data_IF_136221036786
#
_entry.id   IF_136221036786
#
_cell.length_a   1.000
_cell.length_b   1.000
_cell.length_c   1.000
_cell.angle_alpha   90.00
_cell.angle_beta   90.00
_cell.angle_gamma   90.00
#
_symmetry.space_group_name_H-M   'P 1'
#
loop_
_entity.id
_entity.type
_entity.pdbx_description
1 polymer ?
#
# COMPACT_ATOMS: atom_id res chain seq x y z
N UNK A 1 16.94 35.32 13.08
CA UNK A 1 17.60 34.11 12.22
C UNK A 1 16.98 32.63 12.71
N UNK A 2 15.60 32.07 12.62
CA UNK A 2 15.54 30.73 13.35
C UNK A 2 14.62 30.76 12.15
N UNK A 3 14.50 30.25 10.75
CA UNK A 3 13.18 29.29 10.00
C UNK A 3 14.34 28.31 9.51
N UNK A 4 15.54 27.83 9.35
CA UNK A 4 15.86 26.58 8.29
C UNK A 4 15.90 25.04 9.06
N UNK A 5 16.26 25.10 10.26
CA UNK A 5 16.57 24.15 10.61
C UNK A 5 15.34 23.37 11.22
N UNK A 6 13.60 24.02 11.16
CA UNK A 6 12.86 23.41 11.43
C UNK A 6 12.12 22.42 10.50
N UNK A 7 12.07 23.02 9.58
CA UNK A 7 11.98 22.33 7.79
C UNK A 7 12.50 21.25 7.62
N UNK A 8 13.52 20.72 8.74
CA UNK A 8 13.88 19.57 8.42
C UNK A 8 13.18 18.55 9.48
N UNK A 9 12.33 18.60 10.03
CA UNK A 9 11.58 17.61 10.95
C UNK A 9 10.57 17.21 10.95
N UNK A 10 9.38 18.34 10.02
CA UNK A 10 8.10 17.56 9.55
C UNK A 10 8.17 16.58 8.58
N UNK A 11 8.04 15.54 8.88
CA UNK A 11 6.90 14.59 7.80
C UNK A 11 6.88 15.54 6.52
N UNK A 12 6.90 14.79 5.23
CA UNK A 12 6.89 15.00 4.15
C UNK A 12 5.06 15.06 3.77
N UNK A 13 4.62 15.81 3.34
CA UNK A 13 3.02 15.34 2.98
C UNK A 13 3.11 14.31 1.93
N UNK A 14 3.95 13.69 0.71
CA UNK A 14 3.93 13.32 0.06
C UNK A 14 4.15 11.91 0.61
N UNK A 15 4.78 11.76 1.93
CA UNK A 15 5.20 10.55 2.60
C UNK A 15 4.18 9.99 3.80
N UNK A 16 3.84 11.07 3.72
CA UNK A 16 2.10 11.33 4.75
C UNK A 16 0.93 10.46 3.98
N UNK A 17 0.91 10.85 2.78
CA UNK A 17 -0.18 10.75 1.93
C UNK A 17 -0.22 9.07 1.54
N UNK A 18 1.03 8.63 1.04
CA UNK A 18 1.71 7.40 0.94
C UNK A 18 1.09 6.23 2.23
N UNK A 19 1.15 7.12 3.36
CA UNK A 19 0.70 6.13 4.37
C UNK A 19 -0.59 5.97 4.73
N UNK A 20 -1.67 7.61 4.47
CA UNK A 20 -2.71 7.32 4.10
C UNK A 20 -3.41 6.30 3.00
N UNK A 21 -3.06 6.05 1.91
CA UNK A 21 -3.21 5.53 0.82
C UNK A 21 -2.86 4.01 1.32
N UNK A 22 -1.87 3.72 2.12
CA UNK A 22 -1.34 2.26 2.43
C UNK A 22 -2.62 1.54 3.54
N UNK A 23 -2.97 2.46 4.42
CA UNK A 23 -4.19 2.04 5.38
C UNK A 23 -5.34 2.15 4.77
N UNK A 24 -5.38 2.90 3.59
CA UNK A 24 -6.94 2.31 2.97
C UNK A 24 -7.06 1.24 2.51
N UNK A 25 -5.48 0.79 1.47
CA UNK A 25 -5.16 -0.40 0.88
C UNK A 25 -5.47 -1.43 1.83
N UNK A 26 -4.76 -1.59 2.95
CA UNK A 26 -4.84 -2.45 3.97
C UNK A 26 -6.61 -3.10 4.23
N UNK A 27 -7.51 -1.78 4.76
CA UNK A 27 -8.63 -1.80 4.96
C UNK A 27 -9.24 -2.66 3.83
N UNK A 28 -8.90 -2.40 2.59
CA UNK A 28 -9.81 -2.91 1.71
C UNK A 28 -9.35 -4.04 1.79
N UNK A 29 -8.15 -4.60 1.68
CA UNK A 29 -7.72 -6.03 1.45
C UNK A 29 -8.04 -7.18 2.91
N UNK A 30 -7.78 -6.65 3.91
CA UNK A 30 -8.31 -7.21 5.09
C UNK A 30 -10.02 -7.05 5.14
N UNK A 31 -10.86 -6.68 4.85
CA UNK A 31 -12.30 -6.49 4.66
C UNK A 31 -12.99 -7.36 3.41
N UNK A 32 -12.17 -7.05 2.03
CA UNK A 32 -12.43 -8.30 1.26
C UNK A 32 -12.22 -9.43 1.74
N UNK A 33 -11.03 -9.68 2.10
CA UNK A 33 -10.29 -11.19 1.96
C UNK A 33 -11.49 -11.79 2.87
N UNK A 34 -11.56 -11.40 4.17
CA UNK A 34 -12.91 -11.86 5.24
C UNK A 34 -14.19 -12.15 4.72
N UNK A 35 -15.02 -10.76 3.70
CA UNK A 35 -15.90 -11.48 3.25
C UNK A 35 -15.92 -12.46 2.25
N UNK A 36 -15.00 -12.19 1.20
CA UNK A 36 -14.90 -13.75 0.31
C UNK A 36 -14.47 -14.92 1.12
N UNK A 37 -14.19 -14.76 2.16
CA UNK A 37 -13.70 -16.38 2.95
C UNK A 37 -14.77 -17.87 2.90
N UNK A 38 -16.28 -17.15 3.05
CA UNK A 38 -17.18 -18.00 2.79
C UNK A 38 -17.17 -18.56 1.25
N UNK A 39 -16.58 -18.02 -0.03
CA UNK A 39 -16.60 -18.69 -0.71
C UNK A 39 -16.49 -20.02 -1.39
N UNK A 40 -17.23 -20.95 -2.12
CA UNK A 40 -16.36 -22.34 -2.28
C UNK A 40 -15.15 -22.25 -3.24
N UNK A 41 -14.21 -23.18 -2.48
CA UNK A 41 -12.62 -23.37 -3.81
C UNK A 41 -11.90 -22.81 -3.10
N UNK A 42 -10.87 -23.99 -3.04
CA UNK A 42 -9.10 -24.10 -2.66
C UNK A 42 -8.52 -22.38 -3.21
N UNK A 43 -8.74 -22.09 -4.64
CA UNK A 43 -8.05 -20.98 -5.19
C UNK A 43 -8.76 -20.12 -3.93
N UNK A 44 -10.28 -19.56 -4.31
CA UNK A 44 -10.71 -18.65 -3.65
C UNK A 44 -10.47 -18.42 -1.88
N UNK A 45 -10.23 -19.51 -1.38
CA UNK A 45 -9.55 -19.66 -0.02
C UNK A 45 -8.42 -18.97 0.19
N UNK A 46 -7.69 -19.54 -0.47
CA UNK A 46 -5.60 -19.21 -0.68
C UNK A 46 -5.60 -17.55 -0.98
N UNK A 47 -6.39 -17.81 -1.83
CA UNK A 47 -6.31 -15.75 -2.38
C UNK A 47 -7.19 -15.04 -1.34
N UNK A 48 -8.35 -15.32 -0.48
CA UNK A 48 -8.43 -14.36 0.61
C UNK A 48 -7.47 -14.03 1.46
N UNK A 49 -6.80 -15.09 1.88
CA UNK A 49 -5.82 -15.50 3.12
C UNK A 49 -4.67 -14.40 2.87
N UNK A 50 -4.35 -14.54 1.19
CA UNK A 50 -3.16 -13.66 0.74
C UNK A 50 -3.41 -12.51 0.76
N UNK A 51 -4.87 -12.15 0.39
CA UNK A 51 -5.43 -10.81 0.59
C UNK A 51 -5.18 -9.96 2.03
N UNK A 52 -5.79 -11.18 3.23
CA UNK A 52 -5.49 -10.61 4.67
C UNK A 52 -4.05 -10.07 5.07
N UNK A 53 -3.05 -11.26 4.49
CA UNK A 53 -1.82 -10.92 4.74
C UNK A 53 -1.19 -10.17 4.21
N UNK A 54 -1.12 -9.74 3.29
CA UNK A 54 -1.31 -8.47 2.31
C UNK A 54 -1.31 -7.13 2.94
N UNK A 55 -2.73 -6.98 3.12
CA UNK A 55 -3.11 -5.99 3.83
C UNK A 55 -2.26 -5.66 5.14
N UNK A 56 -2.22 -6.73 5.77
CA UNK A 56 -1.17 -6.86 7.51
C UNK A 56 -0.07 -6.69 6.90
N UNK A 57 0.49 -7.07 5.78
CA UNK A 57 1.84 -6.12 5.39
C UNK A 57 1.62 -4.65 5.53
N UNK A 58 0.54 -4.43 4.70
CA UNK A 58 0.52 -2.84 4.31
C UNK A 58 0.27 -1.82 5.40
N UNK A 59 -0.26 -2.68 6.46
CA UNK A 59 -0.08 -1.81 7.55
C UNK A 59 1.34 -1.33 8.25
N UNK A 60 1.81 -2.50 8.10
CA UNK A 60 3.42 -2.65 8.49
C UNK A 60 4.27 -1.77 7.82
N UNK A 61 4.36 -1.52 6.32
CA UNK A 61 5.30 -0.71 5.28
C UNK A 61 4.95 0.52 5.78
N UNK A 62 3.05 0.89 5.79
CA UNK A 62 2.86 2.50 6.40
C UNK A 62 3.24 2.80 7.60
N UNK A 63 3.54 1.74 8.65
CA UNK A 63 4.02 2.38 9.87
C UNK A 63 5.35 2.45 9.61
N UNK A 64 6.27 1.62 8.79
CA UNK A 64 7.51 2.02 8.25
C UNK A 64 7.90 3.06 8.07
N UNK A 65 7.52 3.64 7.10
CA UNK A 65 7.68 4.97 6.17
C UNK A 65 7.76 6.02 6.99
N UNK A 66 7.49 6.32 8.77
CA UNK A 66 7.94 7.26 9.59
C UNK A 66 9.50 7.65 9.29
N UNK A 67 10.15 6.10 9.03
CA UNK A 67 11.99 5.99 9.36
C UNK A 67 12.19 6.38 7.78
N UNK A 68 13.06 7.79 7.61
CA UNK A 68 14.10 8.00 6.36
C UNK A 68 14.71 7.10 6.01
N UNK A 69 14.81 6.27 5.59
CA UNK A 69 15.57 5.06 5.04
C UNK A 69 15.16 4.51 4.12
N UNK A 70 15.71 4.53 2.49
CA UNK A 70 15.73 4.39 1.30
C UNK A 70 15.44 2.82 1.14
N UNK A 71 15.88 1.90 2.24
CA UNK A 71 15.00 0.51 2.04
C UNK A 71 13.78 0.30 2.04
N UNK A 72 12.86 1.30 3.30
CA UNK A 72 11.83 0.95 3.20
C UNK A 72 11.53 1.90 2.34
N UNK A 73 10.99 3.31 1.64
CA UNK A 73 10.81 3.36 0.28
C UNK A 73 10.70 2.20 -0.97
N UNK A 74 11.71 1.31 -1.12
CA UNK A 74 12.02 -0.16 -2.41
C UNK A 74 10.93 -1.20 -1.62
N UNK A 75 11.04 -1.52 0.19
CA UNK A 75 9.82 -2.16 0.32
C UNK A 75 8.37 -1.64 -0.15
N UNK A 76 7.83 -0.27 0.11
CA UNK A 76 6.52 -0.01 -0.19
C UNK A 76 6.59 0.18 -1.86
N UNK A 77 7.77 0.29 -2.56
CA UNK A 77 6.89 0.40 -4.09
C UNK A 77 7.01 -1.41 -4.23
N UNK A 78 7.56 -2.34 -3.76
CA UNK A 78 7.71 -3.66 -3.96
C UNK A 78 6.50 -4.18 -3.88
N UNK A 79 6.02 -4.19 -2.35
CA UNK A 79 4.54 -4.08 -1.95
C UNK A 79 3.25 -3.61 -2.87
N UNK A 80 3.60 -2.26 -3.65
CA UNK A 80 2.63 -1.51 -4.25
C UNK A 80 2.60 -2.81 -5.63
N UNK A 81 3.68 -3.00 -5.62
CA UNK A 81 3.19 -3.99 -7.31
C UNK A 81 2.79 -4.79 -6.72
N UNK A 82 3.11 -5.95 -5.63
CA UNK A 82 2.44 -7.37 -5.38
C UNK A 82 1.40 -7.20 -5.39
N UNK A 83 0.69 -5.86 -4.20
CA UNK A 83 -0.97 -5.57 -4.66
C UNK A 83 -1.72 -5.27 -5.44
N UNK A 84 -0.48 -4.60 -7.13
CA UNK A 84 -1.49 -4.52 -8.44
C UNK A 84 -1.51 -5.99 -9.10
N UNK A 85 -0.53 -6.73 -8.71
CA UNK A 85 -0.83 -8.26 -9.25
C UNK A 85 -1.95 -9.09 -8.15
N UNK A 86 -1.92 -8.92 -7.45
CA UNK A 86 -2.89 -9.67 -6.47
C UNK A 86 -4.53 -9.09 -6.75
N UNK A 87 -4.63 -7.99 -6.87
CA UNK A 87 -5.78 -6.88 -7.59
C UNK A 87 -6.22 -8.03 -9.55
N UNK A 88 -5.36 -8.19 -9.86
CA UNK A 88 -5.67 -8.38 -11.45
C UNK A 88 -5.74 -10.08 -11.23
N UNK A 89 -5.64 -10.86 -10.01
CA UNK A 89 -6.08 -12.33 -9.74
C UNK A 89 -6.96 -12.32 -9.28
N UNK A 90 -7.28 -11.22 -8.08
CA UNK A 90 -8.68 -10.95 -7.62
C UNK A 90 -9.89 -10.81 -8.71
N UNK A 91 -9.90 -9.80 -9.63
CA UNK A 91 -10.44 -9.58 -10.28
C UNK A 91 -10.97 -10.76 -11.33
N UNK A 92 -9.74 -11.46 -12.10
CA UNK A 92 -9.88 -12.64 -12.77
C UNK A 92 -10.62 -13.78 -12.35
N UNK A 93 -11.01 -14.12 -11.11
CA UNK A 93 -11.25 -15.15 -10.21
C UNK A 93 -12.63 -14.35 -9.39
N UNK A 94 -13.03 -13.34 -8.89
CA UNK A 94 -14.72 -12.88 -8.99
C UNK A 94 -15.12 -12.38 -9.84
N UNK A 95 -14.48 -11.30 -10.85
CA UNK A 95 -15.33 -10.45 -11.89
C UNK A 95 -15.91 -9.21 -11.37
N UNK A 96 -15.29 -8.70 -10.32
CA UNK A 96 -15.79 -7.72 -9.62
C UNK A 96 -15.63 -6.44 -9.53
N UNK A 97 -16.15 -5.36 -9.58
CA UNK A 97 -15.52 -3.87 -9.67
C UNK A 97 -14.36 -3.36 -8.59
N UNK A 98 -15.07 -4.00 -7.60
CA UNK A 98 -13.51 -3.50 -6.95
C UNK A 98 -12.21 -3.61 -7.07
N UNK A 99 -12.14 -4.04 -8.30
CA UNK A 99 -10.77 -3.75 -8.91
C UNK A 99 -9.84 -2.37 -9.42
N UNK A 100 -10.81 -1.32 -9.47
CA UNK A 100 -10.29 -0.62 -9.84
C UNK A 100 -10.18 0.22 -8.80
N UNK A 101 -10.57 0.83 -7.61
CA UNK A 101 -9.70 1.09 -6.07
C UNK A 101 -8.78 0.32 -6.29
N UNK A 102 -8.72 -0.91 -6.01
CA UNK A 102 -7.49 -1.85 -5.62
C UNK A 102 -6.41 -1.68 -6.31
N UNK A 103 -6.09 -1.23 -7.54
CA UNK A 103 -5.38 -1.11 -8.41
C UNK A 103 -4.91 0.30 -8.60
N UNK A 104 -6.05 1.12 -8.49
CA UNK A 104 -5.82 2.81 -8.66
C UNK A 104 -4.63 3.25 -7.78
N UNK A 105 -5.18 2.44 -6.47
CA UNK A 105 -4.37 2.88 -4.78
C UNK A 105 -2.88 2.46 -4.75
N UNK A 106 -2.57 1.63 -5.11
CA UNK A 106 -0.91 1.20 -5.36
C UNK A 106 -0.57 1.89 -6.45
N UNK A 107 -0.79 2.33 -7.13
CA UNK A 107 -0.72 3.18 -8.54
C UNK A 107 0.49 4.43 -8.31
N UNK A 108 -1.19 5.41 -7.19
CA UNK A 108 -0.89 6.32 -6.78
C UNK A 108 0.38 6.40 -5.66
N UNK A 109 0.48 5.33 -4.93
CA UNK A 109 1.41 5.06 -4.25
C UNK A 109 2.93 4.97 -4.73
N UNK A 110 3.35 4.05 -6.21
CA UNK A 110 4.38 4.05 -6.48
C UNK A 110 4.64 5.83 -7.33
N UNK A 111 3.73 6.11 -8.00
CA UNK A 111 4.00 7.38 -8.33
C UNK A 111 4.10 8.81 -7.76
N UNK A 112 3.64 8.77 -6.12
CA UNK A 112 3.68 9.67 -4.96
C UNK A 112 5.06 9.47 -4.75
N UNK A 113 5.28 7.92 -4.14
CA UNK A 113 7.05 7.68 -4.12
C UNK A 113 8.03 8.11 -4.68
N UNK A 114 7.99 8.40 -6.35
CA UNK A 114 8.40 8.66 -7.26
C UNK A 114 8.94 10.07 -7.72
N UNK A 115 7.99 10.58 -6.07
CA UNK A 115 8.47 12.20 -6.28
C UNK A 115 9.60 12.61 -6.10
N UNK A 116 10.15 13.84 -5.83
CA UNK A 116 11.55 14.37 -5.45
C UNK A 116 11.41 15.02 -3.84
N UNK A 117 9.97 14.92 -3.87
CA UNK A 117 10.10 15.49 -1.94
C UNK A 117 10.36 14.24 -1.52
N UNK A 118 9.50 12.46 -2.10
CA UNK A 118 9.66 11.64 -1.47
C UNK A 118 10.87 10.82 -1.35
N UNK A 119 11.69 11.17 -2.84
CA UNK A 119 12.85 10.68 -2.77
C UNK A 119 14.02 11.62 -2.02
N UNK A 120 13.92 12.66 -1.81
CA UNK A 120 14.78 13.43 -0.63
C UNK A 120 14.50 13.16 0.74
N UNK A 121 13.16 12.60 1.06
CA UNK A 121 13.00 12.13 2.28
C UNK A 121 13.77 10.99 2.75
N UNK A 122 13.84 9.85 1.61
CA UNK A 122 14.09 8.79 2.01
C UNK A 122 15.70 8.13 1.18
N UNK A 123 17.00 9.59 1.32
CA UNK A 123 17.75 9.44 0.81
C UNK A 123 18.92 9.32 1.88
#
# INVERSE_FOLDING_TARGET
MQSNQEVRSMKPSAVMFVQILFYLAALLNIVNGIFSFGSPGIVKKTLCIAMILFGIAAVFVAYRLNLPRGSRRQAAIVLSCILIVLRIIEFAVWGSIGFLLGVILPGIVIWRLYSSEAKAWFR
#
